data_IF_257821799824
#
_entry.id   IF_257821799824
#
_cell.length_a   1.000
_cell.length_b   1.000
_cell.length_c   1.000
_cell.angle_alpha   90.00
_cell.angle_beta   90.00
_cell.angle_gamma   90.00
#
_symmetry.space_group_name_H-M   'P 1'
#
loop_
_entity.id
_entity.type
_entity.pdbx_description
1 polymer ?
#
# COMPACT_ATOMS: atom_id res chain seq x y z
N UNK A 1 -26.37 67.82 6.47
CA UNK A 1 -26.98 66.89 7.46
C UNK A 1 -26.14 65.69 7.45
N UNK A 2 -25.78 65.10 8.78
CA UNK A 2 -24.68 64.17 9.23
C UNK A 2 -25.09 62.97 8.83
N UNK A 3 -24.00 62.02 9.12
CA UNK A 3 -23.99 60.82 9.11
C UNK A 3 -23.60 59.95 7.61
N UNK A 4 -22.64 58.88 7.72
CA UNK A 4 -22.22 58.04 8.66
C UNK A 4 -20.74 57.69 7.79
N UNK A 5 -19.80 57.91 8.41
CA UNK A 5 -18.48 56.63 8.78
C UNK A 5 -18.32 55.66 9.09
N UNK A 6 -17.75 54.45 8.77
CA UNK A 6 -18.08 53.50 8.96
C UNK A 6 -16.80 52.83 8.79
N UNK A 7 -15.32 53.18 9.40
CA UNK A 7 -14.31 52.69 9.86
C UNK A 7 -14.04 51.54 10.78
N UNK A 8 -14.15 49.94 10.00
CA UNK A 8 -14.12 48.86 10.68
C UNK A 8 -13.17 48.31 9.53
N UNK A 9 -11.68 48.15 9.40
CA UNK A 9 -10.81 47.44 10.57
C UNK A 9 -10.56 46.34 9.70
N UNK A 10 -8.85 46.69 9.52
CA UNK A 10 -8.10 45.28 9.07
C UNK A 10 -8.48 43.94 9.27
N UNK A 11 -8.73 43.20 8.27
CA UNK A 11 -9.14 41.83 8.83
C UNK A 11 -8.12 41.29 7.60
N UNK A 12 -7.19 40.94 7.51
CA UNK A 12 -6.20 39.96 6.56
C UNK A 12 -6.16 38.64 7.91
N UNK A 13 -7.39 37.81 7.24
CA UNK A 13 -7.52 36.84 7.99
C UNK A 13 -6.97 35.62 6.38
N UNK A 14 -5.87 35.24 6.63
CA UNK A 14 -5.21 34.12 6.02
C UNK A 14 -5.90 33.71 4.95
N UNK A 15 -5.15 33.76 3.93
CA UNK A 15 -5.42 32.88 2.70
C UNK A 15 -4.18 31.68 3.49
N UNK A 16 -4.74 30.71 4.09
CA UNK A 16 -4.03 29.35 4.68
C UNK A 16 -3.97 28.51 3.01
N UNK A 17 -3.29 29.03 2.62
CA UNK A 17 -2.52 27.73 1.67
C UNK A 17 -2.05 26.76 2.70
N UNK A 18 -2.78 25.95 2.98
CA UNK A 18 -2.20 24.68 3.48
C UNK A 18 -0.78 24.06 2.19
N UNK A 19 -0.14 24.62 2.43
CA UNK A 19 1.25 24.07 1.82
C UNK A 19 1.82 22.69 2.57
N UNK A 20 1.02 21.84 2.76
CA UNK A 20 1.72 20.47 2.96
C UNK A 20 0.38 19.35 2.42
N UNK A 21 0.23 19.41 1.29
CA UNK A 21 -0.50 18.48 0.48
C UNK A 21 0.44 17.27 0.68
N UNK A 22 0.68 16.59 1.60
CA UNK A 22 1.04 15.30 1.58
C UNK A 22 0.00 14.60 1.65
N UNK A 23 0.24 13.61 0.42
CA UNK A 23 -1.22 12.83 -0.28
C UNK A 23 -1.40 11.92 1.60
N UNK A 24 -2.65 11.88 1.36
CA UNK A 24 -3.52 11.09 3.00
C UNK A 24 -2.70 9.54 2.85
N UNK A 25 -1.98 9.05 3.91
CA UNK A 25 -0.80 7.80 4.16
C UNK A 25 -1.65 7.09 3.18
N UNK A 26 -2.75 6.88 3.46
CA UNK A 26 -3.44 5.68 2.62
C UNK A 26 -3.47 5.54 0.95
N UNK A 27 -3.38 6.34 0.35
CA UNK A 27 -3.34 6.59 -1.49
C UNK A 27 -1.38 6.62 -1.84
N UNK A 28 -0.58 6.93 -0.30
CA UNK A 28 0.94 6.41 -1.02
C UNK A 28 0.94 5.19 -0.30
N UNK A 29 0.25 4.46 0.64
CA UNK A 29 0.71 3.05 0.55
C UNK A 29 0.04 2.24 -0.75
N UNK A 30 -1.08 2.45 -1.11
CA UNK A 30 -2.20 2.44 -2.27
C UNK A 30 -1.28 2.40 -3.16
N UNK A 31 -0.44 3.41 -3.34
CA UNK A 31 0.32 3.54 -4.62
C UNK A 31 1.29 2.51 -4.62
N UNK A 32 1.80 2.95 -3.34
CA UNK A 32 3.48 1.88 -2.97
C UNK A 32 2.56 0.01 -3.37
N UNK A 33 1.74 -0.55 -2.73
CA UNK A 33 1.11 -1.62 -3.02
C UNK A 33 1.66 -2.07 -4.37
N UNK A 34 0.78 -0.92 -5.32
CA UNK A 34 0.86 -1.25 -6.50
C UNK A 34 2.41 -1.04 -7.34
N UNK A 35 2.80 -0.38 -6.70
CA UNK A 35 4.61 -0.40 -7.63
C UNK A 35 5.26 -1.67 -7.26
N UNK A 36 4.78 -2.27 -5.92
CA UNK A 36 6.11 -3.06 -5.43
C UNK A 36 5.11 -4.74 -6.47
N UNK A 37 3.67 -4.34 -6.56
CA UNK A 37 3.23 -5.52 -7.31
C UNK A 37 3.98 -5.65 -8.76
N UNK A 38 3.46 -4.26 -9.27
CA UNK A 38 4.26 -4.17 -10.81
C UNK A 38 5.81 -4.78 -10.73
N UNK A 39 6.47 -4.78 -9.58
CA UNK A 39 7.93 -4.34 -9.61
C UNK A 39 8.28 -6.48 -9.57
N UNK A 40 7.35 -6.97 -8.66
CA UNK A 40 7.41 -8.18 -8.55
C UNK A 40 6.97 -8.95 -9.22
N UNK A 41 5.67 -8.71 -10.23
CA UNK A 41 5.59 -9.34 -11.56
C UNK A 41 6.42 -9.04 -12.54
N UNK A 42 7.09 -8.08 -12.97
CA UNK A 42 8.30 -7.62 -13.56
C UNK A 42 9.53 -8.87 -12.98
N UNK A 43 9.66 -8.87 -11.68
CA UNK A 43 10.98 -9.78 -11.85
C UNK A 43 10.66 -11.34 -12.16
N UNK A 44 9.96 -11.96 -11.71
CA UNK A 44 9.68 -13.10 -12.25
C UNK A 44 10.00 -13.08 -13.53
N UNK A 45 9.07 -12.55 -14.08
CA UNK A 45 9.28 -12.78 -15.66
C UNK A 45 10.03 -12.45 -16.14
N UNK A 46 11.15 -11.49 -15.81
CA UNK A 46 12.71 -11.47 -16.37
C UNK A 46 13.55 -12.70 -15.69
N UNK A 47 13.17 -13.09 -14.55
CA UNK A 47 14.01 -14.27 -14.26
C UNK A 47 13.47 -15.63 -15.41
N UNK A 48 12.24 -15.93 -15.59
CA UNK A 48 11.67 -16.52 -16.64
C UNK A 48 12.50 -16.61 -17.95
N UNK A 49 12.30 -15.29 -18.28
CA UNK A 49 13.43 -14.93 -19.57
C UNK A 49 14.70 -15.06 -19.78
N UNK A 50 15.61 -15.00 -18.00
CA UNK A 50 16.87 -15.42 -18.25
C UNK A 50 17.07 -16.64 -18.21
N UNK A 51 15.81 -17.43 -17.45
CA UNK A 51 16.12 -18.97 -18.00
C UNK A 51 15.68 -19.68 -19.22
N UNK A 52 15.17 -19.19 -20.11
CA UNK A 52 15.06 -19.29 -21.42
C UNK A 52 16.19 -19.03 -22.48
N UNK A 53 16.71 -17.66 -22.12
CA UNK A 53 17.93 -17.17 -22.61
C UNK A 53 19.00 -18.27 -22.24
N UNK A 54 19.17 -18.94 -21.28
CA UNK A 54 20.49 -20.20 -21.13
C UNK A 54 20.18 -20.82 -21.67
N UNK A 55 18.92 -21.54 -21.93
CA UNK A 55 18.56 -22.73 -22.03
C UNK A 55 18.91 -22.61 -24.10
N UNK A 56 18.55 -21.40 -24.13
CA UNK A 56 18.90 -21.55 -25.79
C UNK A 56 20.22 -21.61 -25.60
N UNK A 57 21.16 -20.96 -25.26
CA UNK A 57 22.47 -20.51 -25.25
C UNK A 57 23.37 -22.23 -24.72
N UNK A 58 22.84 -23.60 -24.65
CA UNK A 58 23.12 -24.87 -23.97
C UNK A 58 23.49 -24.68 -22.48
N UNK A 59 23.02 -23.57 -21.73
CA UNK A 59 23.32 -23.77 -20.54
C UNK A 59 23.12 -24.96 -19.63
N UNK A 60 23.72 -25.23 -18.74
CA UNK A 60 23.09 -26.13 -17.20
C UNK A 60 21.43 -26.64 -17.17
N UNK A 61 20.98 -27.79 -17.74
CA UNK A 61 19.70 -27.73 -17.32
C UNK A 61 19.09 -27.72 -15.85
N UNK A 62 20.19 -27.95 -14.67
CA UNK A 62 19.81 -28.09 -13.66
C UNK A 62 19.29 -26.60 -13.18
N UNK A 63 20.66 -25.59 -13.74
CA UNK A 63 20.45 -23.77 -13.51
C UNK A 63 18.88 -23.48 -14.13
N UNK A 64 18.68 -23.94 -15.33
CA UNK A 64 17.65 -23.49 -15.91
C UNK A 64 16.31 -23.68 -15.12
N UNK A 65 16.42 -25.28 -14.60
CA UNK A 65 15.42 -25.97 -14.24
C UNK A 65 15.09 -25.10 -12.79
N UNK A 66 16.30 -25.13 -11.84
CA UNK A 66 15.90 -24.37 -10.54
C UNK A 66 15.50 -22.64 -10.76
N UNK A 67 15.55 -22.00 -11.80
CA UNK A 67 15.30 -20.59 -12.42
C UNK A 67 13.85 -20.38 -13.03
N UNK A 68 13.30 -21.15 -13.24
CA UNK A 68 11.90 -21.51 -13.89
C UNK A 68 11.01 -21.79 -12.56
N UNK A 69 12.01 -22.97 -11.97
CA UNK A 69 10.96 -23.04 -9.99
C UNK A 69 11.06 -22.01 -9.25
N UNK A 70 12.31 -21.01 -9.25
CA UNK A 70 12.40 -20.27 -8.75
C UNK A 70 11.29 -18.92 -8.83
N UNK A 71 11.13 -18.46 -9.87
CA UNK A 71 10.46 -17.82 -10.59
C UNK A 71 8.80 -17.91 -10.20
N UNK A 72 8.20 -19.14 -10.50
CA UNK A 72 7.02 -19.35 -9.96
C UNK A 72 6.61 -19.30 -8.33
N UNK A 73 7.61 -20.28 -7.49
CA UNK A 73 7.97 -19.54 -6.35
C UNK A 73 7.47 -18.09 -5.77
N UNK A 74 8.79 -17.41 -6.43
CA UNK A 74 8.42 -15.95 -6.09
C UNK A 74 6.96 -15.14 -6.49
N UNK A 75 6.66 -15.52 -7.68
CA UNK A 75 4.83 -15.14 -8.51
C UNK A 75 4.25 -15.51 -7.49
N UNK A 76 3.96 -16.67 -6.65
CA UNK A 76 3.13 -17.26 -5.76
C UNK A 76 3.33 -17.18 -4.41
N UNK A 77 4.56 -16.21 -3.82
CA UNK A 77 4.98 -16.13 -2.87
C UNK A 77 4.04 -13.89 -3.14
N UNK A 78 4.84 -13.55 -4.24
CA UNK A 78 3.97 -12.42 -4.48
C UNK A 78 2.62 -11.85 -4.36
N UNK A 79 2.08 -13.14 -4.37
CA UNK A 79 0.46 -13.28 -4.49
C UNK A 79 0.13 -13.13 -2.84
N UNK A 80 0.85 -14.30 -2.18
CA UNK A 80 0.57 -14.11 -0.49
C UNK A 80 0.31 -12.97 -0.11
N UNK A 81 1.81 -12.40 -0.82
CA UNK A 81 2.25 -10.79 -0.02
C UNK A 81 1.14 -9.49 0.10
N UNK A 82 0.85 -9.76 -1.01
CA UNK A 82 -0.14 -8.78 -1.59
C UNK A 82 -1.20 -8.90 -1.52
N UNK A 83 -1.94 -10.30 -0.77
CA UNK A 83 -3.44 -10.49 -0.59
C UNK A 83 -3.16 -9.76 1.17
N UNK A 84 -1.98 -9.82 2.25
CA UNK A 84 -1.58 -9.43 3.27
C UNK A 84 -2.03 -8.02 3.35
N UNK A 85 -0.86 -7.23 2.18
CA UNK A 85 -0.33 -5.72 1.64
C UNK A 85 -1.79 -5.50 1.66
N UNK A 86 -2.91 -5.90 1.11
CA UNK A 86 -4.57 -5.21 0.83
C UNK A 86 -5.09 -5.34 2.19
N UNK A 87 -4.83 -6.29 2.30
CA UNK A 87 -5.79 -6.45 4.00
C UNK A 87 -5.24 -5.42 4.94
N UNK A 88 -4.00 -4.95 5.16
CA UNK A 88 -3.77 -4.48 6.46
C UNK A 88 -3.87 -2.30 5.73
N UNK A 89 -3.73 -2.47 4.68
CA UNK A 89 -3.96 -0.91 3.95
C UNK A 89 -5.77 -1.25 3.93
N UNK A 90 -6.62 -1.54 3.70
CA UNK A 90 -7.99 -1.71 3.67
C UNK A 90 -8.47 -1.26 5.67
N UNK A 91 -7.98 -1.99 6.71
CA UNK A 91 -7.52 -2.01 8.02
C UNK A 91 -7.26 -0.80 8.41
N UNK A 92 -6.00 -0.23 7.78
CA UNK A 92 -5.70 1.50 8.35
C UNK A 92 -6.88 2.35 7.90
N UNK A 93 -7.74 1.71 7.08
CA UNK A 93 -8.95 3.39 6.31
C UNK A 93 -9.75 2.66 7.24
N UNK A 94 -10.01 1.21 7.99
CA UNK A 94 -11.22 1.30 8.98
C UNK A 94 -10.88 2.08 10.22
N UNK A 95 -9.67 1.96 10.83
CA UNK A 95 -9.64 2.56 11.95
C UNK A 95 -9.69 3.88 12.09
N UNK A 96 -9.88 4.82 11.10
CA UNK A 96 -10.31 6.11 10.54
C UNK A 96 -11.63 6.54 10.86
N UNK A 97 -12.55 5.60 11.14
CA UNK A 97 -14.44 5.52 11.47
C UNK A 97 -14.63 4.29 11.94
N UNK A 98 -13.80 4.37 13.40
CA UNK A 98 -14.58 3.56 14.35
C UNK A 98 -15.18 4.61 15.08
N UNK A 99 -16.14 4.97 15.57
CA UNK A 99 -16.72 5.27 16.23
C UNK A 99 -16.81 3.78 17.66
N UNK A 100 -16.09 4.05 18.90
CA UNK A 100 -15.59 2.10 19.29
C UNK A 100 -17.21 2.12 19.78
N UNK A 101 -17.85 1.00 19.35
CA UNK A 101 -18.13 -0.24 19.68
C UNK A 101 -17.16 -0.75 20.78
N UNK A 102 -16.93 -0.69 22.31
CA UNK A 102 -15.94 -1.34 23.12
C UNK A 102 -17.37 -2.65 23.17
N UNK A 103 -16.63 -3.57 22.38
CA UNK A 103 -17.31 -4.89 22.76
C UNK A 103 -16.25 -5.88 23.97
N UNK A 104 -16.33 -5.36 25.04
CA UNK A 104 -16.03 -6.36 26.28
C UNK A 104 -16.02 -7.87 25.98
N UNK A 105 -14.98 -8.39 25.35
CA UNK A 105 -14.70 -9.83 25.47
C UNK A 105 -14.54 -10.56 26.75
N UNK A 106 -15.23 -10.43 27.63
CA UNK A 106 -14.95 -10.93 29.30
C UNK A 106 -14.80 -12.73 28.87
N UNK A 107 -13.60 -13.07 29.17
CA UNK A 107 -12.58 -14.56 29.30
C UNK A 107 -13.00 -14.99 30.39
N UNK A 108 -14.38 -15.33 30.75
CA UNK A 108 -14.61 -15.83 32.60
C UNK A 108 -15.16 -16.89 32.17
N UNK A 109 -15.89 -17.17 31.09
CA UNK A 109 -16.59 -18.87 30.71
C UNK A 109 -15.82 -19.92 30.04
N UNK A 110 -14.36 -20.05 30.42
CA UNK A 110 -14.24 -21.34 30.83
C UNK A 110 -14.40 -22.40 31.79
N UNK A 111 -14.66 -22.62 31.90
CA UNK A 111 -15.31 -23.46 33.09
C UNK A 111 -14.84 -24.72 33.34
N UNK A 112 -14.06 -25.72 34.05
CA UNK A 112 -13.49 -27.08 34.19
C UNK A 112 -14.66 -28.05 33.61
#
# INVERSE_FOLDING_TARGET
MLQGFVLYGDGHTHRGRHTHGGRPMNEELRQLMSEIGRHMTQFHQLLERRAQELELLGGDPDVVKKLMTGADAMRDSANIYLSWARHYVTLSERGLTTESEEDEESWDDIGL
#
